data_IF_905473833939
#
_entry.id   IF_905473833939
#
_cell.length_a   1.000
_cell.length_b   1.000
_cell.length_c   1.000
_cell.angle_alpha   90.00
_cell.angle_beta   90.00
_cell.angle_gamma   90.00
#
_symmetry.space_group_name_H-M   'P 1'
#
loop_
_entity.id
_entity.type
_entity.pdbx_description
1 polymer ?
#
# COMPACT_ATOMS: atom_id res chain seq x y z
N UNK A 1 -36.46 7.86 39.05
CA UNK A 1 -35.28 7.95 39.80
C UNK A 1 -35.19 9.39 40.28
N UNK A 2 -35.79 10.14 38.95
CA UNK A 2 -35.26 11.28 38.98
C UNK A 2 -35.77 12.68 39.78
N UNK A 3 -36.94 11.93 40.35
CA UNK A 3 -37.79 12.93 40.82
C UNK A 3 -37.94 13.14 42.44
N UNK A 4 -36.60 12.66 42.85
CA UNK A 4 -36.01 12.65 44.38
C UNK A 4 -35.36 13.68 44.60
N UNK A 5 -34.42 13.91 43.89
CA UNK A 5 -33.22 14.71 43.94
C UNK A 5 -33.49 16.01 43.89
N UNK A 6 -34.74 16.31 42.96
CA UNK A 6 -35.06 17.33 42.65
C UNK A 6 -35.15 18.11 43.64
N UNK A 7 -36.21 17.25 44.97
CA UNK A 7 -37.05 18.22 46.34
C UNK A 7 -35.92 18.23 47.31
N UNK A 8 -33.99 18.06 46.60
CA UNK A 8 -33.59 18.80 47.89
C UNK A 8 -33.05 19.93 47.11
N UNK A 9 -33.77 20.11 45.74
CA UNK A 9 -33.01 21.74 45.28
C UNK A 9 -34.00 23.15 45.54
N UNK A 10 -34.79 22.10 46.40
CA UNK A 10 -36.01 23.46 46.42
C UNK A 10 -35.98 23.89 48.08
N UNK A 11 -34.67 23.28 48.83
CA UNK A 11 -34.81 24.34 50.21
C UNK A 11 -34.56 25.97 49.74
N UNK A 12 -35.91 26.38 49.03
CA UNK A 12 -35.45 27.79 48.77
C UNK A 12 -34.84 28.53 49.78
N UNK A 13 -34.01 29.70 49.64
CA UNK A 13 -33.55 30.41 50.11
C UNK A 13 -34.59 31.47 51.32
N UNK A 14 -34.13 30.97 52.68
CA UNK A 14 -35.03 31.42 53.73
C UNK A 14 -35.09 32.94 53.32
N UNK A 15 -36.31 33.48 52.84
CA UNK A 15 -37.16 34.75 52.36
C UNK A 15 -36.71 35.17 53.90
N UNK A 16 -36.42 36.18 54.25
CA UNK A 16 -36.87 37.24 55.76
C UNK A 16 -36.80 36.54 56.50
N UNK A 17 -36.14 36.07 57.22
CA UNK A 17 -35.83 35.83 58.91
C UNK A 17 -35.64 37.19 59.34
N UNK A 18 -36.67 37.89 59.55
CA UNK A 18 -36.27 39.05 60.68
C UNK A 18 -34.69 39.37 61.34
N UNK A 19 -33.84 39.76 61.22
CA UNK A 19 -33.14 40.12 61.97
C UNK A 19 -33.69 40.38 63.27
N UNK A 20 -34.46 39.32 64.30
CA UNK A 20 -33.99 39.65 65.03
C UNK A 20 -32.87 39.33 66.35
N UNK A 21 -32.18 40.59 66.34
CA UNK A 21 -30.78 40.95 67.05
C UNK A 21 -31.52 39.78 68.51
N UNK A 22 -30.54 39.22 69.24
CA UNK A 22 -30.50 38.51 70.07
C UNK A 22 -31.12 39.52 71.38
N UNK A 23 -31.98 39.00 72.12
CA UNK A 23 -32.67 40.57 73.04
C UNK A 23 -31.45 40.45 74.39
N UNK A 24 -30.74 40.97 74.02
CA UNK A 24 -29.65 41.47 75.12
C UNK A 24 -30.30 41.77 76.39
N UNK A 25 -31.32 42.08 76.74
CA UNK A 25 -31.96 42.66 78.02
C UNK A 25 -32.14 41.87 79.20
N UNK A 26 -31.40 41.73 80.23
CA UNK A 26 -31.49 41.05 81.24
C UNK A 26 -33.16 40.75 81.40
N UNK A 27 -33.45 39.01 81.79
CA UNK A 27 -34.53 38.65 82.26
C UNK A 27 -35.35 38.92 83.02
N UNK A 28 -36.37 39.89 82.97
CA UNK A 28 -36.85 40.36 84.18
C UNK A 28 -37.43 39.44 85.30
N UNK A 29 -37.02 39.87 86.81
CA UNK A 29 -36.87 38.68 87.99
C UNK A 29 -38.55 38.82 88.31
N UNK A 30 -39.09 37.15 87.32
CA UNK A 30 -40.24 37.00 87.85
C UNK A 30 -40.59 36.42 89.24
N UNK A 31 -41.17 36.82 90.07
CA UNK A 31 -41.07 35.99 91.60
C UNK A 31 -42.58 34.92 91.47
N UNK A 32 -42.22 33.58 91.13
CA UNK A 32 -42.63 32.25 90.92
C UNK A 32 -43.92 31.54 91.60
N UNK A 33 -43.82 31.80 93.04
CA UNK A 33 -44.08 31.69 94.21
C UNK A 33 -44.39 32.71 95.33
N UNK A 34 -45.67 33.04 95.59
CA UNK A 34 -46.13 33.95 96.74
C UNK A 34 -46.65 33.44 97.90
N UNK A 35 -45.49 33.28 98.70
CA UNK A 35 -45.46 33.15 100.37
C UNK A 35 -46.60 33.62 101.10
N UNK A 36 -46.41 34.39 100.63
CA UNK A 36 -47.38 35.58 102.29
C UNK A 36 -48.88 35.48 101.73
N UNK A 37 -49.47 35.23 100.52
CA UNK A 37 -50.85 35.06 100.39
C UNK A 37 -51.56 33.20 100.44
N UNK A 38 -50.29 32.28 99.97
CA UNK A 38 -50.42 31.00 100.73
C UNK A 38 -50.51 30.83 102.21
N UNK A 39 -49.56 31.71 102.82
CA UNK A 39 -49.78 31.07 104.54
C UNK A 39 -51.21 32.43 105.17
N UNK A 40 -51.69 32.91 104.11
CA UNK A 40 -52.59 33.86 104.87
C UNK A 40 -53.86 32.94 104.37
N UNK A 41 -53.98 32.17 103.51
CA UNK A 41 -54.97 31.57 102.96
C UNK A 41 -55.36 30.54 104.33
N UNK A 42 -54.12 29.52 104.03
CA UNK A 42 -53.71 28.57 105.28
C UNK A 42 -54.66 28.80 106.36
N UNK A 43 -54.15 30.46 107.14
CA UNK A 43 -54.56 30.55 108.24
C UNK A 43 -56.35 30.72 108.19
N UNK A 44 -57.00 31.55 107.27
CA UNK A 44 -58.09 31.85 106.98
C UNK A 44 -59.22 30.32 106.88
N UNK A 45 -58.22 29.38 106.11
CA UNK A 45 -58.97 28.15 106.74
C UNK A 45 -58.94 27.43 107.62
N UNK A 46 -58.01 27.77 109.10
CA UNK A 46 -58.49 27.11 109.68
C UNK A 46 -57.08 26.76 110.62
N UNK A 47 -55.97 26.28 109.69
CA UNK A 47 -55.03 26.12 110.39
C UNK A 47 -54.07 27.03 111.08
N UNK A 48 -53.26 26.36 112.13
CA UNK A 48 -52.41 27.16 113.02
C UNK A 48 -51.11 27.43 112.35
N UNK A 49 -50.97 28.70 112.32
CA UNK A 49 -49.61 29.78 111.99
C UNK A 49 -48.50 28.51 111.81
N UNK A 50 -48.12 27.92 112.71
CA UNK A 50 -46.73 27.36 112.35
C UNK A 50 -47.48 25.74 111.37
N UNK A 51 -48.60 25.45 111.01
CA UNK A 51 -48.66 24.47 110.47
C UNK A 51 -48.67 25.10 108.83
N UNK A 52 -49.31 26.09 109.07
CA UNK A 52 -49.63 26.73 107.67
C UNK A 52 -47.81 27.17 106.88
N UNK A 53 -47.46 27.71 107.86
CA UNK A 53 -45.86 28.04 107.37
C UNK A 53 -44.90 26.77 107.18
N UNK A 54 -45.47 25.52 107.46
CA UNK A 54 -44.70 24.28 107.42
C UNK A 54 -45.20 23.25 105.77
N UNK A 55 -46.45 23.96 105.94
CA UNK A 55 -47.18 23.46 104.75
C UNK A 55 -46.41 24.31 103.55
N UNK A 56 -46.48 25.56 103.90
CA UNK A 56 -45.84 26.62 102.59
C UNK A 56 -44.77 26.28 102.40
N UNK A 57 -43.56 26.07 103.27
CA UNK A 57 -42.29 25.80 102.84
C UNK A 57 -42.22 24.64 102.04
N UNK A 58 -43.21 23.37 102.56
CA UNK A 58 -43.12 21.70 101.81
C UNK A 58 -43.83 22.35 100.32
N UNK A 59 -44.37 23.06 99.85
CA UNK A 59 -45.21 23.27 98.77
C UNK A 59 -44.06 24.02 97.81
N UNK A 60 -43.16 25.09 98.45
CA UNK A 60 -42.20 25.56 98.00
C UNK A 60 -40.70 24.70 97.39
N UNK A 61 -40.12 23.90 98.52
CA UNK A 61 -39.51 22.99 97.85
C UNK A 61 -39.83 22.16 97.14
N UNK A 62 -40.98 21.55 97.01
CA UNK A 62 -41.51 20.66 95.81
C UNK A 62 -41.80 21.51 94.11
N UNK A 63 -42.23 22.49 94.40
CA UNK A 63 -42.16 24.00 93.53
C UNK A 63 -40.93 23.88 92.69
N UNK A 64 -39.87 24.35 93.63
CA UNK A 64 -38.32 24.42 93.25
C UNK A 64 -38.00 23.30 92.80
N UNK A 65 -37.44 22.08 93.07
CA UNK A 65 -37.69 21.08 92.53
C UNK A 65 -37.74 20.50 90.93
N UNK A 66 -39.64 21.09 90.82
CA UNK A 66 -39.97 20.71 89.62
C UNK A 66 -39.60 21.86 88.68
N UNK A 67 -39.33 23.37 88.98
CA UNK A 67 -38.45 24.20 87.98
C UNK A 67 -37.49 24.00 88.07
N UNK A 68 -36.29 23.52 88.85
CA UNK A 68 -35.51 23.38 88.38
C UNK A 68 -35.05 22.22 87.34
N UNK A 69 -35.65 20.86 87.65
CA UNK A 69 -35.60 19.99 86.57
C UNK A 69 -36.66 20.19 85.30
N UNK A 70 -37.63 21.32 85.80
CA UNK A 70 -38.16 21.71 84.00
C UNK A 70 -37.11 22.67 82.97
N UNK A 71 -36.71 23.63 84.15
CA UNK A 71 -35.90 24.73 83.49
C UNK A 71 -34.09 23.98 82.96
N UNK A 72 -33.92 22.66 83.34
CA UNK A 72 -32.74 22.06 83.20
C UNK A 72 -33.14 20.99 81.12
N UNK A 73 -34.16 20.99 81.56
CA UNK A 73 -35.04 19.43 80.36
C UNK A 73 -35.39 21.02 79.13
N UNK A 74 -35.74 22.55 79.38
CA UNK A 74 -36.11 23.32 78.43
C UNK A 74 -34.73 23.99 77.88
N UNK A 75 -34.70 23.45 77.18
CA UNK A 75 -34.17 24.35 75.62
C UNK A 75 -34.24 25.60 75.24
N UNK A 76 -33.81 27.04 75.38
CA UNK A 76 -34.22 28.12 74.96
C UNK A 76 -34.49 28.58 73.47
N UNK A 77 -35.30 29.24 73.56
CA UNK A 77 -36.37 29.40 72.19
C UNK A 77 -34.53 29.96 71.55
N UNK A 78 -33.92 30.98 71.79
CA UNK A 78 -32.61 31.42 70.80
C UNK A 78 -31.45 30.29 71.04
N UNK A 79 -31.50 29.23 71.70
CA UNK A 79 -30.17 28.22 71.09
C UNK A 79 -30.81 27.79 70.28
N UNK A 80 -32.59 27.11 70.34
CA UNK A 80 -33.13 26.45 68.87
C UNK A 80 -32.82 27.12 67.64
N UNK A 81 -33.18 28.30 67.83
CA UNK A 81 -32.57 29.25 66.63
C UNK A 81 -31.36 29.86 65.98
N UNK A 82 -30.53 29.59 67.04
CA UNK A 82 -29.00 29.77 66.62
C UNK A 82 -28.42 28.59 66.09
N UNK A 83 -28.99 27.19 66.18
CA UNK A 83 -28.62 25.84 65.83
C UNK A 83 -29.56 26.01 64.64
N UNK A 84 -30.43 25.78 64.68
CA UNK A 84 -31.31 26.14 63.51
C UNK A 84 -30.38 27.29 61.76
N UNK A 85 -29.88 27.90 62.73
CA UNK A 85 -29.24 29.27 61.37
C UNK A 85 -27.89 28.54 60.97
N UNK A 86 -27.13 27.90 62.00
CA UNK A 86 -25.28 27.13 62.10
C UNK A 86 -26.45 25.76 61.07
N UNK A 87 -27.59 25.18 61.07
CA UNK A 87 -26.98 24.49 60.21
C UNK A 87 -27.99 24.90 58.88
N UNK A 88 -28.95 25.73 58.68
CA UNK A 88 -29.17 26.55 57.62
C UNK A 88 -28.08 27.29 56.70
N UNK A 89 -27.23 27.41 57.62
CA UNK A 89 -26.10 27.76 56.91
C UNK A 89 -24.91 26.37 56.30
N UNK A 90 -24.70 25.57 57.03
CA UNK A 90 -23.82 24.47 56.45
C UNK A 90 -24.32 23.80 55.43
N UNK A 91 -26.00 23.61 55.40
CA UNK A 91 -26.83 23.23 54.30
C UNK A 91 -26.09 24.25 53.16
N UNK A 92 -26.56 25.53 52.95
CA UNK A 92 -26.40 26.27 51.92
C UNK A 92 -24.92 26.39 51.86
N UNK A 93 -23.91 26.02 52.56
CA UNK A 93 -22.18 25.88 51.98
C UNK A 93 -22.43 24.29 51.00
N UNK A 94 -22.65 23.28 51.60
CA UNK A 94 -22.50 21.99 51.62
C UNK A 94 -23.25 21.93 49.62
N UNK A 95 -24.37 22.75 49.78
CA UNK A 95 -24.82 22.56 48.01
C UNK A 95 -24.28 23.91 47.37
N UNK A 96 -23.79 24.43 47.71
CA UNK A 96 -22.88 25.76 46.98
C UNK A 96 -21.41 24.67 46.60
N UNK A 97 -20.55 24.31 47.31
CA UNK A 97 -19.73 23.18 47.31
C UNK A 97 -19.86 22.08 46.48
N UNK A 98 -21.18 21.39 46.13
CA UNK A 98 -21.48 20.33 45.06
C UNK A 98 -21.74 21.06 44.12
N UNK A 99 -22.46 22.17 43.96
CA UNK A 99 -22.59 22.69 42.91
C UNK A 99 -21.52 23.29 41.82
N UNK A 100 -20.29 23.74 42.61
CA UNK A 100 -19.26 24.19 42.20
C UNK A 100 -18.36 23.16 42.11
N UNK A 101 -17.97 21.99 42.78
CA UNK A 101 -17.59 20.53 42.09
C UNK A 101 -18.30 20.00 40.51
N UNK A 102 -19.34 20.03 40.78
CA UNK A 102 -20.48 19.66 39.53
C UNK A 102 -19.68 20.28 38.35
N UNK A 103 -19.93 21.83 38.19
CA UNK A 103 -19.52 22.64 37.37
C UNK A 103 -18.19 22.41 36.80
N UNK A 104 -16.94 22.06 37.98
CA UNK A 104 -15.40 21.91 37.19
C UNK A 104 -15.44 20.61 36.63
N UNK A 105 -16.37 19.85 37.77
CA UNK A 105 -16.33 18.11 36.59
C UNK A 105 -16.90 18.29 35.06
N UNK A 106 -18.21 19.21 35.10
CA UNK A 106 -18.71 19.38 33.27
C UNK A 106 -18.01 20.28 32.37
N UNK A 107 -17.25 21.18 33.29
CA UNK A 107 -16.06 22.01 32.51
C UNK A 107 -14.61 20.95 31.56
N UNK A 108 -14.76 19.96 33.07
CA UNK A 108 -13.76 18.72 32.31
C UNK A 108 -13.61 17.98 31.57
N UNK A 109 -15.20 17.65 31.37
CA UNK A 109 -15.45 16.77 30.55
C UNK A 109 -15.38 17.48 29.02
N UNK A 110 -16.22 18.81 29.09
CA UNK A 110 -16.18 19.51 27.90
C UNK A 110 -14.53 19.59 27.55
N UNK A 111 -13.70 20.08 28.14
CA UNK A 111 -12.33 20.00 27.98
C UNK A 111 -11.78 18.58 27.60
N UNK A 112 -12.05 17.74 27.81
CA UNK A 112 -11.66 16.11 27.76
C UNK A 112 -12.13 16.03 26.01
N UNK A 113 -13.63 16.57 25.85
CA UNK A 113 -14.71 16.23 25.16
C UNK A 113 -13.76 16.78 23.80
N UNK A 114 -13.49 17.84 24.03
CA UNK A 114 -13.15 19.05 22.76
C UNK A 114 -11.55 18.57 22.69
N UNK A 115 -10.90 18.05 23.43
CA UNK A 115 -9.57 17.24 23.08
C UNK A 115 -9.47 16.26 22.17
N UNK A 116 -10.53 15.04 22.57
CA UNK A 116 -10.62 14.05 22.00
C UNK A 116 -11.25 14.21 20.47
N UNK A 117 -11.91 14.76 20.07
CA UNK A 117 -12.38 15.34 19.03
C UNK A 117 -11.45 15.63 18.23
N UNK A 118 -10.54 16.73 18.99
CA UNK A 118 -9.51 17.32 17.62
C UNK A 118 -8.58 16.44 17.56
N UNK A 119 -8.38 14.62 18.46
CA UNK A 119 -7.23 14.08 17.93
C UNK A 119 -7.93 13.28 17.10
N UNK A 120 -9.18 13.12 17.71
CA UNK A 120 -9.98 12.23 15.89
C UNK A 120 -10.00 12.78 15.05
N UNK A 121 -10.44 14.36 14.52
CA UNK A 121 -9.74 14.96 13.47
C UNK A 121 -8.26 14.80 12.73
N UNK A 122 -7.29 15.13 13.90
CA UNK A 122 -5.83 14.95 13.47
C UNK A 122 -5.34 13.37 13.01
N UNK A 123 -6.36 12.26 13.98
CA UNK A 123 -5.98 11.07 12.99
C UNK A 123 -6.55 10.73 12.03
N UNK A 124 -7.39 11.26 11.61
CA UNK A 124 -8.31 11.33 9.91
C UNK A 124 -7.70 12.10 9.12
N UNK A 125 -7.31 13.25 9.19
CA UNK A 125 -6.44 13.63 7.98
C UNK A 125 -5.01 13.13 8.26
N UNK A 126 -4.79 12.15 9.35
CA UNK A 126 -3.27 11.68 8.77
C UNK A 126 -3.91 10.68 8.03
N UNK A 127 -4.49 9.73 8.39
CA UNK A 127 -4.93 8.50 7.89
C UNK A 127 -5.49 8.62 6.55
N UNK A 128 -6.19 9.89 6.07
CA UNK A 128 -6.21 10.00 4.34
C UNK A 128 -5.27 10.32 3.86
N UNK A 129 -3.98 11.21 4.21
CA UNK A 129 -2.81 11.63 3.82
C UNK A 129 -2.04 10.25 4.00
N UNK A 130 -2.00 9.18 4.88
CA UNK A 130 -0.97 8.23 4.62
C UNK A 130 -1.94 6.84 3.48
N UNK A 131 -3.45 7.24 3.16
CA UNK A 131 -4.30 6.54 2.61
C UNK A 131 -3.88 6.65 0.90
N UNK A 132 -3.33 8.15 0.82
CA UNK A 132 -3.45 8.56 -0.31
C UNK A 132 -1.74 8.44 -0.77
N UNK A 133 -0.68 8.97 0.47
CA UNK A 133 0.03 8.43 -0.04
C UNK A 133 0.24 6.75 -0.72
N UNK A 134 -0.13 6.60 0.05
CA UNK A 134 0.35 4.46 0.05
C UNK A 134 -0.52 3.93 -1.59
N UNK A 135 -1.29 5.25 -1.69
CA UNK A 135 -2.21 4.89 -3.17
C UNK A 135 -1.25 5.21 -4.32
N UNK A 136 -0.53 6.37 -4.28
CA UNK A 136 0.08 7.39 -4.91
C UNK A 136 1.82 5.73 -5.08
N UNK A 137 1.68 5.46 -4.07
CA UNK A 137 3.23 4.21 -4.20
C UNK A 137 2.42 3.21 -4.44
N UNK A 138 1.68 2.53 -4.62
CA UNK A 138 1.50 1.15 -4.94
C UNK A 138 1.31 1.30 -6.45
N UNK A 139 0.47 2.75 -6.79
CA UNK A 139 0.53 3.21 -8.38
C UNK A 139 1.54 3.38 -9.10
N UNK A 140 2.91 3.42 -8.46
CA UNK A 140 4.34 4.25 -8.41
C UNK A 140 4.52 2.62 -8.59
N UNK A 141 4.39 1.48 -7.50
CA UNK A 141 4.97 0.39 -7.80
C UNK A 141 4.30 -0.11 -9.22
N UNK A 142 3.00 0.09 -9.38
CA UNK A 142 2.74 -0.95 -10.01
C UNK A 142 3.27 -0.03 -12.17
N UNK A 143 2.91 0.86 -12.38
CA UNK A 143 3.62 1.47 -12.99
C UNK A 143 5.13 1.18 -13.25
N UNK A 144 5.63 1.10 -12.35
CA UNK A 144 7.41 0.66 -12.29
C UNK A 144 7.20 -0.60 -13.19
N UNK A 145 6.43 -1.54 -12.24
CA UNK A 145 6.34 -2.99 -12.47
C UNK A 145 5.88 -3.14 -14.54
N UNK A 146 4.81 -2.56 -14.84
CA UNK A 146 4.40 -2.21 -16.07
C UNK A 146 5.85 -2.03 -16.95
N UNK A 147 6.49 -1.36 -16.62
CA UNK A 147 7.60 -0.73 -17.51
C UNK A 147 8.78 -1.55 -17.73
N UNK A 148 8.71 -2.12 -16.47
CA UNK A 148 9.76 -3.26 -16.47
C UNK A 148 9.51 -4.27 -17.40
N UNK A 149 8.14 -5.12 -17.35
CA UNK A 149 7.69 -5.75 -18.14
C UNK A 149 7.66 -5.38 -19.83
N UNK A 150 7.72 -4.02 -20.41
CA UNK A 150 7.49 -3.71 -21.70
C UNK A 150 8.92 -3.75 -21.98
N UNK A 151 9.93 -3.39 -21.09
CA UNK A 151 11.49 -3.38 -21.29
C UNK A 151 11.94 -4.81 -21.74
N UNK A 152 11.75 -5.75 -20.92
CA UNK A 152 11.54 -6.85 -20.74
C UNK A 152 11.06 -7.76 -22.04
N UNK A 153 9.81 -7.03 -22.67
CA UNK A 153 9.29 -7.29 -24.11
C UNK A 153 9.68 -6.87 -25.14
N UNK A 154 10.51 -5.57 -24.80
CA UNK A 154 11.17 -4.83 -26.16
C UNK A 154 12.21 -5.52 -26.27
N UNK A 155 13.17 -6.56 -25.01
CA UNK A 155 14.71 -7.20 -25.10
C UNK A 155 14.32 -8.04 -25.92
N UNK A 156 13.20 -8.57 -25.34
CA UNK A 156 12.98 -9.91 -25.95
C UNK A 156 12.41 -10.09 -27.57
N UNK A 157 11.68 -8.87 -28.20
CA UNK A 157 11.37 -8.95 -29.46
C UNK A 157 12.92 -8.09 -30.31
N UNK A 158 13.66 -7.69 -29.60
CA UNK A 158 14.88 -7.60 -30.07
C UNK A 158 16.25 -8.40 -30.08
N UNK A 159 15.76 -9.96 -29.34
CA UNK A 159 16.65 -11.14 -29.51
C UNK A 159 15.67 -11.64 -30.74
N UNK A 160 14.38 -11.27 -30.77
CA UNK A 160 13.82 -12.10 -31.89
C UNK A 160 14.65 -11.49 -33.14
N UNK A 161 14.27 -10.55 -33.26
CA UNK A 161 14.87 -9.60 -34.92
C UNK A 161 16.40 -9.99 -34.62
N UNK A 162 17.44 -9.97 -34.05
CA UNK A 162 18.26 -10.74 -33.85
C UNK A 162 18.76 -12.20 -34.67
N UNK A 163 18.01 -13.09 -34.08
CA UNK A 163 17.91 -14.26 -34.69
C UNK A 163 17.28 -14.26 -35.85
N UNK A 164 16.36 -13.75 -36.19
CA UNK A 164 16.21 -13.19 -37.67
C UNK A 164 16.83 -13.11 -38.48
N UNK A 165 17.71 -11.83 -37.96
CA UNK A 165 18.75 -11.52 -39.13
C UNK A 165 20.02 -12.51 -39.02
N UNK A 166 20.32 -13.21 -37.66
CA UNK A 166 21.18 -13.89 -38.24
C UNK A 166 20.89 -15.06 -39.21
N UNK A 167 19.74 -15.72 -39.17
CA UNK A 167 19.08 -16.85 -39.78
C UNK A 167 18.78 -16.73 -41.27
N UNK A 168 18.55 -15.26 -41.69
CA UNK A 168 18.67 -14.54 -42.96
C UNK A 168 19.77 -14.29 -43.39
N UNK A 169 20.72 -13.81 -42.83
CA UNK A 169 22.00 -14.18 -43.21
C UNK A 169 23.01 -14.87 -43.25
N UNK A 170 22.56 -16.08 -42.70
CA UNK A 170 22.82 -17.62 -42.85
C UNK A 170 22.59 -17.79 -43.80
N UNK A 171 21.14 -17.98 -44.02
CA UNK A 171 20.37 -18.71 -45.58
C UNK A 171 21.04 -17.85 -46.77
N UNK A 172 21.07 -16.55 -46.46
CA UNK A 172 21.35 -15.60 -47.81
C UNK A 172 22.68 -16.05 -47.91
N UNK A 173 23.61 -16.05 -47.32
CA UNK A 173 25.25 -16.66 -47.27
C UNK A 173 25.58 -17.71 -47.41
N UNK A 174 25.01 -18.74 -47.12
CA UNK A 174 25.31 -20.18 -47.28
C UNK A 174 24.43 -20.32 -48.83
N UNK A 175 23.42 -19.97 -49.18
CA UNK A 175 22.96 -19.85 -50.64
C UNK A 175 23.71 -19.16 -51.74
N UNK A 176 24.52 -17.83 -51.34
CA UNK A 176 25.57 -17.59 -52.03
C UNK A 176 26.84 -17.64 -52.53
N UNK A 177 27.30 -18.57 -51.32
CA UNK A 177 28.07 -19.55 -51.23
C UNK A 177 28.45 -20.62 -51.87
N UNK A 178 27.09 -21.22 -51.86
CA UNK A 178 26.87 -22.96 -52.71
C UNK A 178 26.58 -22.09 -54.42
N UNK A 179 26.32 -21.04 -54.20
CA UNK A 179 26.01 -19.93 -56.22
C UNK A 179 27.21 -20.33 -56.12
N UNK A 180 27.95 -19.29 -55.87
CA UNK A 180 29.45 -18.88 -55.83
C UNK A 180 30.31 -20.17 -56.55
N UNK A 181 30.61 -21.50 -55.73
CA UNK A 181 31.26 -22.62 -55.64
C UNK A 181 30.60 -23.17 -56.63
N UNK A 182 29.37 -22.97 -57.31
CA UNK A 182 28.94 -23.60 -58.31
C UNK A 182 29.57 -22.93 -59.82
N UNK A 183 29.36 -22.09 -59.75
CA UNK A 183 29.52 -21.07 -60.38
C UNK A 183 31.12 -21.43 -61.11
N UNK A 184 31.78 -21.42 -60.09
CA UNK A 184 33.53 -21.29 -59.76
C UNK A 184 33.67 -22.92 -60.90
N UNK A 185 32.91 -23.87 -60.39
CA UNK A 185 33.02 -25.25 -61.13
C UNK A 185 32.61 -25.23 -62.25
N UNK A 186 31.81 -24.49 -62.50
CA UNK A 186 31.23 -24.37 -63.68
C UNK A 186 32.20 -23.86 -64.87
N UNK A 187 32.59 -22.85 -64.51
CA UNK A 187 33.24 -21.84 -65.16
C UNK A 187 34.85 -22.64 -65.37
N UNK A 188 35.31 -23.50 -64.46
CA UNK A 188 36.51 -24.22 -64.62
C UNK A 188 36.46 -25.31 -65.23
N UNK A 189 35.37 -26.00 -65.76
CA UNK A 189 34.82 -26.96 -66.34
C UNK A 189 34.64 -27.15 -67.30
N UNK A 190 33.72 -25.70 -67.92
CA UNK A 190 33.56 -25.38 -69.41
C UNK A 190 35.44 -24.80 -70.04
N UNK A 191 35.95 -24.19 -68.81
CA UNK A 191 37.38 -24.00 -69.56
C UNK A 191 38.13 -25.09 -70.10
N UNK A 192 38.46 -26.23 -69.11
CA UNK A 192 39.03 -27.07 -69.68
C UNK A 192 38.39 -27.50 -70.83
N UNK A 193 37.27 -27.93 -71.02
CA UNK A 193 36.58 -28.13 -72.25
C UNK A 193 36.62 -27.26 -73.49
N UNK A 194 36.81 -26.38 -73.33
CA UNK A 194 37.22 -25.34 -74.67
C UNK A 194 38.88 -25.64 -74.98
N UNK A 195 39.55 -25.56 -73.91
CA UNK A 195 40.98 -26.09 -74.10
C UNK A 195 41.36 -27.52 -74.95
N UNK A 196 40.26 -28.73 -74.26
CA UNK A 196 40.38 -29.78 -75.32
C UNK A 196 39.75 -29.65 -76.60
N UNK A 197 38.62 -28.75 -76.74
CA UNK A 197 37.76 -28.32 -77.93
C UNK A 197 39.43 -28.20 -79.00
N UNK A 198 40.15 -27.22 -78.29
CA UNK A 198 40.84 -26.48 -78.92
C UNK A 198 42.00 -27.35 -79.59
N UNK A 199 42.48 -28.54 -77.94
CA UNK A 199 43.25 -29.59 -78.36
C UNK A 199 43.05 -30.15 -79.63
N UNK A 200 41.92 -30.38 -79.74
CA UNK A 200 41.66 -31.82 -80.63
C UNK A 200 41.41 -31.41 -82.38
N UNK A 201 41.42 -29.88 -82.13
CA UNK A 201 41.01 -29.06 -83.04
C UNK A 201 42.20 -29.38 -83.78
N UNK A 202 43.31 -28.52 -83.21
CA UNK A 202 44.84 -28.59 -83.46
C UNK A 202 45.25 -29.73 -83.83
N UNK A 203 45.37 -30.72 -83.23
CA UNK A 203 44.93 -32.55 -83.35
C UNK A 203 44.57 -32.75 -84.64
N UNK A 204 43.83 -32.58 -85.21
CA UNK A 204 42.74 -32.46 -86.53
C UNK A 204 43.51 -32.01 -87.39
N UNK A 205 43.53 -30.65 -87.50
CA UNK A 205 44.72 -30.27 -88.26
C UNK A 205 45.79 -30.02 -88.61
N UNK A 206 46.62 -31.01 -87.52
CA UNK A 206 47.85 -31.13 -87.78
C UNK A 206 47.95 -32.69 -88.00
N UNK A 207 47.12 -33.83 -87.73
CA UNK A 207 46.57 -35.18 -88.43
C UNK A 207 46.33 -34.76 -90.40
N UNK A 208 45.78 -33.99 -90.12
CA UNK A 208 45.01 -33.69 -91.91
C UNK A 208 46.61 -33.15 -92.14
N UNK A 209 47.39 -31.87 -92.06
CA UNK A 209 48.57 -31.95 -92.26
C UNK A 209 49.67 -32.58 -92.69
N UNK A 210 49.82 -33.44 -91.77
CA UNK A 210 50.64 -34.23 -91.59
C UNK A 210 50.47 -35.44 -93.14
N UNK A 211 49.31 -35.91 -92.77
CA UNK A 211 48.32 -36.72 -94.00
C UNK A 211 48.42 -36.28 -95.31
N UNK A 212 48.74 -34.51 -95.32
CA UNK A 212 48.50 -34.30 -96.98
C UNK A 212 49.84 -33.91 -97.36
N UNK A 213 51.01 -33.84 -96.05
CA UNK A 213 52.05 -33.62 -96.45
C UNK A 213 52.91 -35.02 -97.28
N UNK A 214 52.39 -36.36 -96.54
CA UNK A 214 52.61 -37.16 -96.97
C UNK A 214 51.90 -37.52 -98.60
N UNK A 215 50.53 -37.22 -98.83
CA UNK A 215 49.94 -37.37 -99.83
C UNK A 215 50.81 -36.33 -101.10
N UNK A 216 51.21 -35.05 -100.66
CA UNK A 216 52.19 -34.74 -101.53
C UNK A 216 53.54 -34.99 -101.83
N UNK A 217 53.89 -35.39 -100.50
CA UNK A 217 55.43 -36.33 -100.73
C UNK A 217 55.23 -37.53 -101.53
N UNK A 218 53.99 -38.36 -101.72
CA UNK A 218 54.03 -39.28 -102.45
C UNK A 218 53.79 -38.81 -104.01
N UNK A 219 52.93 -37.56 -104.22
CA UNK A 219 52.66 -36.89 -105.06
C UNK A 219 54.03 -36.37 -106.12
N UNK A 220 54.58 -35.65 -105.23
CA UNK A 220 56.05 -35.67 -105.50
C UNK A 220 57.11 -36.69 -106.30
N UNK A 221 57.03 -37.47 -105.43
CA UNK A 221 58.03 -38.35 -105.97
C UNK A 221 57.53 -39.29 -107.10
N UNK A 222 55.90 -39.52 -107.21
CA UNK A 222 55.40 -39.92 -108.96
C UNK A 222 55.63 -38.62 -109.69
N UNK A 223 55.78 -37.67 -109.02
CA UNK A 223 56.18 -36.49 -110.26
C UNK A 223 57.19 -36.56 -110.82
N UNK A 224 58.63 -37.35 -110.16
CA UNK A 224 60.03 -37.31 -110.19
C UNK A 224 59.62 -38.29 -110.81
N UNK A 225 59.04 -39.76 -110.66
CA UNK A 225 59.12 -40.77 -111.50
C UNK A 225 58.40 -40.80 -112.70
N UNK A 226 57.55 -39.85 -112.97
CA UNK A 226 57.10 -39.48 -114.19
C UNK A 226 58.39 -38.39 -115.29
N UNK A 227 58.87 -37.88 -114.52
CA UNK A 227 59.95 -37.01 -115.18
C UNK A 227 61.20 -37.81 -115.49
N UNK A 228 61.09 -39.64 -114.73
CA UNK A 228 62.20 -39.94 -115.05
C UNK A 228 62.21 -40.74 -116.14
N UNK A 229 60.95 -41.48 -115.85
CA UNK A 229 59.93 -42.04 -117.49
C UNK A 229 59.91 -41.32 -118.69
N UNK A 230 60.20 -40.19 -118.60
CA UNK A 230 60.30 -39.07 -119.74
C UNK A 230 61.28 -39.14 -120.20
N UNK A 231 62.96 -39.40 -119.21
CA UNK A 231 63.62 -39.09 -120.10
C UNK A 231 64.69 -40.35 -120.66
N UNK A 232 64.36 -42.17 -120.59
CA UNK A 232 64.87 -42.86 -120.39
C UNK A 232 64.26 -43.64 -121.66
N UNK A 233 64.63 -44.34 -123.05
CA UNK A 233 64.38 -45.46 -123.77
C UNK A 233 63.30 -45.42 -124.84
N UNK A 234 63.81 -44.18 -125.59
CA UNK A 234 63.95 -44.51 -127.05
C UNK A 234 64.80 -45.59 -127.82
N UNK A 235 64.32 -46.33 -128.04
CA UNK A 235 64.99 -47.00 -129.36
C UNK A 235 66.21 -47.86 -129.49
N UNK A 236 66.10 -49.52 -129.51
CA UNK A 236 66.15 -50.50 -130.85
C UNK A 236 65.78 -52.33 -130.37
N UNK A 237 64.67 -52.45 -131.20
CA UNK A 237 64.38 -53.82 -131.48
C UNK A 237 64.89 -54.95 -131.45
N UNK A 238 65.18 -56.12 -131.53
CA UNK A 238 63.82 -57.50 -131.69
C UNK A 238 64.44 -58.79 -131.90
N UNK A 239 64.17 -59.88 -131.50
CA UNK A 239 64.19 -60.89 -132.26
C UNK A 239 63.40 -62.16 -131.63
N UNK A 240 62.68 -63.08 -132.05
CA UNK A 240 62.05 -64.65 -131.86
C UNK A 240 62.01 -65.12 -130.41
N UNK A 241 60.86 -65.54 -129.93
CA UNK A 241 60.08 -66.16 -130.86
C UNK A 241 59.66 -67.86 -130.01
N UNK A 242 58.23 -68.46 -129.78
CA UNK A 242 57.31 -68.59 -129.09
C UNK A 242 57.19 -69.82 -128.08
N UNK A 243 55.89 -69.99 -127.55
CA UNK A 243 54.73 -71.02 -127.46
C UNK A 243 54.15 -71.55 -126.25
N UNK A 244 53.33 -71.76 -126.17
CA UNK A 244 52.41 -72.37 -125.07
C UNK A 244 51.64 -71.27 -124.00
N UNK A 245 50.49 -71.08 -124.28
CA UNK A 245 49.04 -72.33 -123.68
C UNK A 245 49.04 -72.58 -122.27
N UNK A 246 48.42 -72.37 -121.43
CA UNK A 246 46.95 -71.83 -121.37
C UNK A 246 46.84 -72.14 -120.09
N UNK A 247 44.69 -71.50 -119.88
CA UNK A 247 44.21 -72.30 -118.48
C UNK A 247 44.66 -71.70 -117.28
N UNK A 248 43.48 -70.69 -117.13
CA UNK A 248 42.21 -71.23 -116.27
C UNK A 248 41.93 -71.43 -115.07
N UNK A 249 41.37 -70.40 -114.17
CA UNK A 249 40.67 -71.15 -112.84
C UNK A 249 41.40 -70.60 -111.54
N UNK A 250 41.02 -70.26 -110.23
CA UNK A 250 39.49 -69.93 -109.94
C UNK A 250 39.07 -68.90 -109.21
N UNK A 251 37.79 -68.87 -109.55
CA UNK A 251 36.56 -68.73 -108.45
C UNK A 251 37.20 -69.24 -106.66
#
# INVERSE_FOLDING_TARGET
MSDKLDTVYYMGAPEHVSQQTPSMAPPKYVHHFDSYSLVKQLQEGGYRGDQAVTMMKAIRTILAHNLDMAQERLVSKSDVENESYLFSAACSELSAEVRNNRRAQDEQIRQQRTHLQHEVDILTQTLNQELLTLNDNVRGLFNDRKMTVREEQKAMESAIQQINYKISIMLSSDSKSEIEGVRWILIRRSVVGILFMAICMLGTIRYATYVSHERQREADRKKKEEEELRKDGGKNDRSSGPDAAAILAAN
#
